data_IF_795452397631
#
_entry.id   IF_795452397631
#
_cell.length_a   1.000
_cell.length_b   1.000
_cell.length_c   1.000
_cell.angle_alpha   90.00
_cell.angle_beta   90.00
_cell.angle_gamma   90.00
#
_symmetry.space_group_name_H-M   'P 1'
#
loop_
_entity.id
_entity.type
_entity.pdbx_description
1 polymer ?
#
# COMPACT_ATOMS: atom_id res chain seq x y z
N UNK A 1 -23.85 -12.83 12.05
CA UNK A 1 -22.65 -13.21 10.81
C UNK A 1 -20.99 -12.71 11.20
N UNK A 2 -20.57 -13.18 10.43
CA UNK A 2 -18.64 -13.12 10.70
C UNK A 2 -18.51 -11.85 11.01
N UNK A 3 -18.90 -10.52 10.19
CA UNK A 3 -19.37 -9.14 10.37
C UNK A 3 -19.62 -8.46 11.55
N UNK A 4 -20.20 -8.81 12.23
CA UNK A 4 -20.95 -8.43 13.60
C UNK A 4 -19.97 -8.33 14.78
N UNK A 5 -18.53 -9.58 14.63
CA UNK A 5 -17.09 -9.16 15.45
C UNK A 5 -16.25 -8.20 14.65
N UNK A 6 -16.25 -7.48 13.85
CA UNK A 6 -15.65 -6.64 13.01
C UNK A 6 -15.28 -5.15 13.93
N UNK A 7 -13.83 -5.35 14.18
CA UNK A 7 -13.51 -4.28 15.45
C UNK A 7 -12.94 -2.98 15.04
N UNK A 8 -12.89 -3.07 13.62
CA UNK A 8 -11.85 -1.98 12.37
C UNK A 8 -11.93 -2.10 11.10
N UNK A 9 -11.60 -1.49 10.53
CA UNK A 9 -11.16 -1.44 8.80
C UNK A 9 -10.33 -0.10 9.08
N UNK A 10 -9.44 -0.82 7.93
CA UNK A 10 -8.40 -0.27 7.14
C UNK A 10 -8.38 -0.21 5.79
N UNK A 11 -8.26 0.91 5.46
CA UNK A 11 -8.11 1.35 3.70
C UNK A 11 -6.71 1.79 3.10
N UNK A 12 -6.31 1.27 2.45
CA UNK A 12 -5.10 1.64 1.26
C UNK A 12 -5.59 1.48 -0.14
N UNK A 13 -5.63 2.74 -1.08
CA UNK A 13 -5.95 2.64 -1.72
C UNK A 13 -5.59 3.76 -2.94
N UNK A 14 -4.89 3.90 -4.14
CA UNK A 14 -4.59 4.67 -5.12
C UNK A 14 -5.77 5.57 -5.99
N UNK A 15 -7.17 4.99 -5.63
CA UNK A 15 -8.21 5.22 -6.67
C UNK A 15 -9.37 5.79 -4.96
N UNK A 16 -8.83 7.50 -5.33
CA UNK A 16 -9.82 7.82 -4.86
C UNK A 16 -11.63 7.80 -4.52
N UNK A 17 -12.00 7.83 -6.14
CA UNK A 17 -13.47 7.16 -5.99
C UNK A 17 -13.68 5.89 -5.44
N UNK A 18 -13.19 5.18 -5.58
CA UNK A 18 -13.26 3.60 -4.93
C UNK A 18 -13.22 3.76 -3.28
N UNK A 19 -12.32 4.18 -2.91
CA UNK A 19 -11.56 5.17 -1.62
C UNK A 19 -13.60 5.62 -0.87
N UNK A 20 -13.73 6.61 -1.33
CA UNK A 20 -15.11 7.28 -0.48
C UNK A 20 -16.28 6.57 -1.39
N UNK A 21 -16.70 5.11 -2.24
CA UNK A 21 -17.87 4.31 -2.13
C UNK A 21 -17.13 3.43 -1.05
N UNK A 22 -15.85 2.64 -0.75
CA UNK A 22 -15.65 2.15 0.50
C UNK A 22 -15.85 2.87 2.02
N UNK A 23 -15.61 3.61 2.33
CA UNK A 23 -15.88 4.67 3.36
C UNK A 23 -16.99 4.63 3.57
N UNK A 24 -17.99 4.59 2.58
CA UNK A 24 -19.44 4.91 2.57
C UNK A 24 -19.96 3.84 3.06
N UNK A 25 -19.70 2.89 2.51
CA UNK A 25 -20.07 1.57 3.19
C UNK A 25 -19.30 1.00 4.06
N UNK A 26 -18.47 1.08 4.93
CA UNK A 26 -18.03 1.10 6.04
C UNK A 26 -18.83 1.55 7.10
N UNK A 27 -18.99 3.26 6.94
CA UNK A 27 -19.80 3.92 7.98
C UNK A 27 -21.43 3.48 7.55
N UNK A 28 -21.70 3.01 6.59
CA UNK A 28 -23.40 2.90 6.31
C UNK A 28 -23.99 1.47 6.70
N UNK A 29 -23.12 0.60 6.71
CA UNK A 29 -23.27 -0.85 6.83
C UNK A 29 -22.65 -1.22 7.98
N UNK A 30 -21.38 -1.14 8.20
CA UNK A 30 -20.59 -1.76 9.43
C UNK A 30 -20.57 -0.69 10.30
N UNK A 31 -21.06 0.28 10.48
CA UNK A 31 -21.19 1.50 11.42
C UNK A 31 -19.64 1.95 12.24
N UNK A 32 -18.79 1.78 11.01
CA UNK A 32 -17.11 1.99 11.36
C UNK A 32 -16.77 2.77 10.27
N UNK A 33 -15.86 3.61 11.34
CA UNK A 33 -15.30 4.55 11.01
C UNK A 33 -13.58 4.27 10.28
N UNK A 34 -13.51 4.26 8.99
CA UNK A 34 -12.53 3.04 8.39
C UNK A 34 -11.40 4.11 8.69
N UNK A 35 -10.00 3.82 8.93
CA UNK A 35 -8.75 4.45 9.03
C UNK A 35 -7.68 4.25 7.86
N UNK A 36 -8.10 5.37 7.01
CA UNK A 36 -7.69 5.66 5.72
C UNK A 36 -5.91 5.81 5.70
N UNK A 37 -5.43 4.88 5.02
CA UNK A 37 -3.69 5.14 5.20
C UNK A 37 -2.95 5.89 3.78
N UNK A 38 -2.35 6.32 4.28
CA UNK A 38 -1.67 7.44 2.96
C UNK A 38 -0.28 7.94 3.63
N UNK A 39 0.11 8.37 2.39
CA UNK A 39 1.75 8.59 2.42
C UNK A 39 2.26 9.37 3.64
N UNK A 40 1.78 10.05 4.41
CA UNK A 40 1.79 10.50 5.69
C UNK A 40 1.26 9.78 6.65
N UNK A 41 0.73 8.73 7.13
CA UNK A 41 0.87 8.14 7.75
C UNK A 41 1.49 8.02 8.71
N UNK A 42 1.60 7.89 9.83
CA UNK A 42 2.55 7.56 11.08
C UNK A 42 3.03 5.81 10.79
N UNK A 43 4.34 6.07 10.69
CA UNK A 43 5.00 4.67 10.75
C UNK A 43 6.04 4.42 11.18
N UNK A 44 6.68 2.97 11.26
CA UNK A 44 7.54 2.73 11.60
C UNK A 44 9.03 3.36 10.52
N UNK A 45 8.39 3.38 9.89
CA UNK A 45 9.46 3.66 8.28
C UNK A 45 9.47 5.61 8.20
N UNK A 46 10.88 5.39 8.07
CA UNK A 46 11.57 7.00 7.43
C UNK A 46 11.24 7.06 6.10
N UNK A 47 10.43 7.83 5.26
CA UNK A 47 10.03 7.80 4.27
C UNK A 47 11.24 8.86 3.12
N UNK A 48 12.41 8.48 2.73
CA UNK A 48 13.65 9.10 2.35
C UNK A 48 13.14 9.34 1.15
N UNK A 49 11.86 8.68 0.24
CA UNK A 49 11.66 9.31 -0.80
C UNK A 49 11.03 10.72 -1.46
N UNK A 50 10.90 11.67 -2.49
CA UNK A 50 11.20 12.82 -2.80
C UNK A 50 10.17 12.67 -3.77
N UNK A 51 8.96 13.56 -4.08
CA UNK A 51 8.24 14.01 -2.77
C UNK A 51 7.33 12.69 -2.26
N UNK A 52 7.84 13.03 -0.62
CA UNK A 52 7.17 11.96 0.78
C UNK A 52 5.71 11.78 0.13
N UNK A 53 4.55 12.93 -0.39
CA UNK A 53 3.55 12.77 -1.02
C UNK A 53 3.18 11.78 -2.08
N UNK A 54 4.02 11.73 -3.15
CA UNK A 54 3.67 10.66 -4.50
C UNK A 54 3.76 9.62 -3.69
N UNK A 55 4.03 9.07 -2.62
CA UNK A 55 4.23 7.32 -2.20
C UNK A 55 2.60 7.25 -2.12
N UNK A 56 2.66 5.99 -2.90
CA UNK A 56 1.06 5.38 -2.95
C UNK A 56 1.28 4.66 -1.53
N UNK A 57 -0.07 4.71 -1.23
CA UNK A 57 -0.23 4.08 0.35
C UNK A 57 -0.10 2.46 0.00
N UNK A 58 -0.43 2.16 -1.10
CA UNK A 58 -0.26 0.70 -1.15
C UNK A 58 1.31 0.30 -1.19
N UNK A 59 1.57 0.51 -1.84
CA UNK A 59 3.32 0.62 -1.48
C UNK A 59 4.21 0.94 -0.16
N UNK A 60 3.74 1.85 0.38
CA UNK A 60 3.76 1.87 2.12
C UNK A 60 3.62 0.95 2.94
N UNK A 61 2.08 0.18 2.65
CA UNK A 61 1.79 -0.79 3.36
C UNK A 61 2.67 -2.06 3.10
N UNK A 62 2.40 -2.31 1.76
CA UNK A 62 3.78 -3.25 0.80
C UNK A 62 5.19 -3.53 1.67
N UNK A 63 5.46 -2.13 1.62
CA UNK A 63 6.92 -2.18 2.65
C UNK A 63 6.58 -2.66 3.72
N UNK A 64 5.74 -1.94 4.56
CA UNK A 64 5.58 -2.40 6.00
C UNK A 64 5.42 -3.79 6.27
N UNK A 65 4.27 -4.22 5.74
CA UNK A 65 4.44 -5.98 5.54
C UNK A 65 5.81 -6.44 5.11
N UNK A 66 6.53 -6.47 4.06
CA UNK A 66 7.85 -7.25 4.10
C UNK A 66 9.17 -6.90 5.72
N UNK A 67 8.78 -5.37 5.77
CA UNK A 67 9.53 -5.20 7.38
C UNK A 67 8.75 -6.19 8.34
N UNK A 68 7.87 -6.23 8.13
CA UNK A 68 7.35 -7.28 9.31
C UNK A 68 7.83 -9.04 9.69
N UNK A 69 7.11 -9.34 8.17
CA UNK A 69 7.69 -10.86 7.64
C UNK A 69 9.13 -10.37 8.16
N UNK A 70 9.97 -9.56 7.21
CA UNK A 70 11.57 -9.87 7.46
C UNK A 70 12.36 -8.83 7.87
N UNK A 71 12.82 -8.99 8.57
CA UNK A 71 14.11 -7.57 9.38
C UNK A 71 14.42 -6.62 8.34
N UNK A 72 14.67 -5.72 8.35
CA UNK A 72 15.59 -4.81 6.96
C UNK A 72 16.67 -5.32 7.27
N UNK A 73 18.03 -5.35 6.10
CA UNK A 73 17.25 -4.21 4.83
C UNK A 73 16.48 -5.36 3.91
N UNK A 74 15.30 -4.62 3.34
CA UNK A 74 14.68 -5.49 2.31
C UNK A 74 14.22 -5.16 0.85
N UNK A 75 14.15 -5.64 -0.05
CA UNK A 75 13.57 -5.32 -0.84
C UNK A 75 12.23 -6.12 -1.30
N UNK A 76 10.89 -5.74 -1.90
CA UNK A 76 9.64 -6.10 -1.96
C UNK A 76 9.08 -5.92 -3.24
N UNK A 77 8.60 -6.80 -3.93
CA UNK A 77 7.99 -7.03 -5.11
C UNK A 77 6.79 -7.29 -5.15
N UNK A 78 5.76 -6.32 -5.94
CA UNK A 78 4.24 -6.81 -6.07
C UNK A 78 4.06 -6.43 -7.29
N UNK A 79 3.43 -7.84 -7.70
CA UNK A 79 3.19 -8.27 -8.88
C UNK A 79 2.00 -8.15 -9.59
N UNK A 80 1.18 -6.90 -9.92
CA UNK A 80 -0.13 -6.56 -10.20
C UNK A 80 -0.51 -6.17 -11.75
N UNK A 81 -1.43 -5.17 -11.50
CA UNK A 81 -1.35 -4.43 -13.29
C UNK A 81 -0.40 -3.82 -13.71
N UNK A 82 0.25 -3.18 -12.30
CA UNK A 82 2.01 -2.66 -13.04
C UNK A 82 3.05 -3.79 -12.08
N UNK A 83 3.99 -3.80 -12.04
CA UNK A 83 4.82 -4.70 -11.34
C UNK A 83 5.71 -3.19 -10.68
N UNK A 84 5.43 -3.22 -9.27
CA UNK A 84 6.34 -2.18 -8.29
C UNK A 84 7.43 -3.36 -7.49
N UNK A 85 8.70 -2.72 -7.26
CA UNK A 85 9.94 -2.67 -6.66
C UNK A 85 10.53 -1.70 -5.88
N UNK A 86 10.13 -1.94 -4.49
CA UNK A 86 10.65 -1.34 -3.41
C UNK A 86 11.67 -1.97 -2.45
N UNK A 87 12.42 -0.43 -1.97
CA UNK A 87 13.61 -0.86 -0.76
C UNK A 87 13.24 -0.24 0.24
N UNK A 88 14.12 -0.66 1.34
CA UNK A 88 13.76 -0.48 2.56
C UNK A 88 15.19 -0.47 3.21
N UNK A 89 16.11 -0.02 3.99
CA UNK A 89 17.42 0.20 4.26
C UNK A 89 17.14 -0.39 5.74
N UNK A 90 18.37 -0.82 6.25
CA UNK A 90 18.72 -1.39 7.60
C UNK A 90 17.85 -0.55 8.66
N UNK A 91 18.28 0.93 8.35
CA UNK A 91 18.07 1.79 9.22
C UNK A 91 16.44 2.46 9.33
N UNK A 92 15.39 1.29 8.60
CA UNK A 92 14.01 1.67 8.46
C UNK A 92 13.30 3.13 7.55
N UNK A 93 14.69 2.85 6.53
CA UNK A 93 14.12 3.97 5.79
C UNK A 93 13.53 3.57 4.66
N UNK A 94 12.56 3.69 3.82
CA UNK A 94 12.13 3.71 2.00
C UNK A 94 12.32 4.40 1.26
N UNK A 95 13.09 3.95 0.82
CA UNK A 95 14.09 4.62 -0.47
C UNK A 95 13.75 4.60 -1.83
N UNK A 96 12.37 4.04 -1.67
CA UNK A 96 11.85 3.98 -2.96
C UNK A 96 12.39 2.60 -3.79
N UNK A 97 12.13 2.86 -5.04
CA UNK A 97 12.18 2.13 -5.81
C UNK A 97 11.52 1.95 -7.34
N UNK A 98 11.37 0.82 -7.79
CA UNK A 98 10.78 1.13 -9.56
C UNK A 98 9.23 0.85 -9.96
N UNK A 99 8.59 1.18 -10.83
CA UNK A 99 7.41 0.53 -11.10
C UNK A 99 7.48 0.42 -12.56
N UNK A 100 7.15 -0.42 -12.89
CA UNK A 100 7.40 -1.32 -14.50
C UNK A 100 6.01 -1.61 -14.98
N UNK A 101 5.86 -1.97 -16.16
CA UNK A 101 4.96 -2.56 -16.91
C UNK A 101 4.34 -3.70 -15.95
N UNK A 102 3.08 -4.01 -15.70
CA UNK A 102 2.48 -4.92 -15.15
C UNK A 102 3.15 -6.51 -15.78
N UNK A 103 3.09 -7.68 -15.59
CA UNK A 103 3.50 -8.77 -16.27
C UNK A 103 2.29 -8.98 -18.18
N UNK A 104 1.28 -9.07 -17.76
CA UNK A 104 -0.07 -9.25 -18.44
C UNK A 104 0.75 -8.38 -19.69
N UNK A 105 0.75 -6.37 -19.34
CA UNK A 105 0.95 -5.85 -20.12
C UNK A 105 2.36 -6.22 -20.80
N UNK A 106 3.49 -6.52 -20.32
CA UNK A 106 4.65 -7.18 -20.89
C UNK A 106 4.59 -8.39 -21.89
N UNK A 107 3.82 -8.86 -21.44
CA UNK A 107 3.54 -10.24 -22.63
C UNK A 107 2.38 -9.72 -23.62
N UNK A 108 1.57 -8.85 -23.67
CA UNK A 108 1.29 -8.71 -24.77
C UNK A 108 1.53 -7.67 -25.70
N UNK A 109 2.87 -6.78 -25.10
CA UNK A 109 3.39 -6.03 -26.08
C UNK A 109 4.89 -6.89 -26.73
N UNK A 110 5.15 -8.01 -26.35
CA UNK A 110 5.99 -9.15 -27.18
C UNK A 110 5.32 -9.69 -28.15
N UNK A 111 3.98 -9.67 -28.20
CA UNK A 111 2.81 -10.51 -29.48
C UNK A 111 2.22 -9.83 -30.32
#
# INVERSE_FOLDING_TARGET
>A
SDLDNLSGVAIASVVPSGTAVCERFCRDHLQIRPFIITGNTPTRLTIAYRPAKSLGPDRLVSALAACEVHSPPVICASLGTATVIDAVSGDYEFLGGAILPGLQLMTESLA
#
